data_IF_563855888583
#
_entry.id   IF_563855888583
#
_cell.length_a   1.000
_cell.length_b   1.000
_cell.length_c   1.000
_cell.angle_alpha   90.00
_cell.angle_beta   90.00
_cell.angle_gamma   90.00
#
_symmetry.space_group_name_H-M   'P 1'
#
loop_
_entity.id
_entity.type
_entity.pdbx_description
1 polymer ?
#
# COMPACT_ATOMS: atom_id res chain seq x y z
N UNK A 1 4.52 -14.74 7.53
CA UNK A 1 5.09 -13.51 7.84
C UNK A 1 3.75 -12.34 7.60
N UNK A 2 4.02 -11.55 8.52
CA UNK A 2 3.27 -10.66 8.23
C UNK A 2 3.95 -9.20 7.96
N UNK A 3 3.61 -8.46 6.73
CA UNK A 3 3.93 -6.83 6.61
C UNK A 3 2.95 -6.06 6.41
N UNK A 4 3.45 -4.64 6.93
CA UNK A 4 2.83 -3.48 6.84
C UNK A 4 3.46 -3.05 5.36
N UNK A 5 2.36 -2.58 4.81
CA UNK A 5 2.32 -2.09 3.87
C UNK A 5 1.99 -0.59 3.97
N UNK A 6 2.78 0.49 3.88
CA UNK A 6 2.12 1.97 3.52
C UNK A 6 2.68 2.56 2.37
N UNK A 7 1.11 3.33 1.22
CA UNK A 7 1.29 3.53 -0.13
C UNK A 7 0.54 5.13 0.09
N UNK A 8 1.46 5.87 -0.21
CA UNK A 8 1.53 7.29 -0.51
C UNK A 8 1.22 7.72 -1.64
N UNK A 9 -0.03 8.50 -2.60
CA UNK A 9 0.08 9.10 -3.59
C UNK A 9 -0.31 10.11 -3.88
N UNK A 10 -0.03 10.79 -4.88
CA UNK A 10 0.11 12.44 -4.55
C UNK A 10 -1.69 12.81 -5.09
N UNK A 11 -2.04 14.19 -4.10
CA UNK A 11 -3.40 14.75 -4.47
C UNK A 11 -4.18 13.20 -4.80
N UNK A 12 -4.35 12.06 -4.07
CA UNK A 12 -4.96 11.04 -4.48
C UNK A 12 -6.76 11.85 -4.57
N UNK A 13 -7.44 11.69 -5.55
CA UNK A 13 -9.26 11.61 -5.51
C UNK A 13 -9.41 10.81 -4.67
N UNK A 14 -10.71 10.66 -4.00
CA UNK A 14 -11.73 9.67 -3.50
C UNK A 14 -11.89 8.67 -4.57
N UNK A 15 -11.94 8.66 -5.44
CA UNK A 15 -11.82 7.75 -6.50
C UNK A 15 -11.26 6.75 -6.80
N UNK A 16 -9.73 7.77 -7.08
CA UNK A 16 -8.50 7.11 -6.86
C UNK A 16 -8.37 6.30 -5.74
N UNK A 17 -9.03 6.66 -4.60
CA UNK A 17 -8.06 6.17 -2.97
C UNK A 17 -9.55 5.09 -3.05
N UNK A 18 -10.74 5.24 -3.81
CA UNK A 18 -11.11 3.59 -3.37
C UNK A 18 -11.02 2.67 -4.55
N UNK A 19 -10.32 3.28 -5.80
CA UNK A 19 -9.89 2.15 -6.45
C UNK A 19 -8.62 1.50 -5.99
N UNK A 20 -7.73 2.13 -5.43
CA UNK A 20 -6.83 2.00 -4.65
C UNK A 20 -6.82 0.83 -3.65
N UNK A 21 -8.01 0.56 -2.72
CA UNK A 21 -8.48 -0.60 -2.04
C UNK A 21 -9.00 -1.12 -2.54
N UNK A 22 -9.36 -1.18 -3.44
CA UNK A 22 -10.07 -2.43 -4.12
C UNK A 22 -9.46 -3.41 -5.36
N UNK A 23 -8.01 -2.80 -5.39
CA UNK A 23 -7.09 -2.94 -6.35
C UNK A 23 -6.71 -4.01 -5.31
N UNK A 24 -6.04 -3.63 -4.18
CA UNK A 24 -5.35 -3.88 -2.88
C UNK A 24 -5.98 -5.34 -2.78
N UNK A 25 -7.39 -4.82 -1.98
CA UNK A 25 -8.56 -6.25 -1.52
C UNK A 25 -8.39 -7.36 -2.20
N UNK A 26 -7.88 -7.12 -3.50
CA UNK A 26 -7.92 -8.25 -4.47
C UNK A 26 -7.00 -9.09 -4.71
N UNK A 27 -5.60 -8.30 -4.31
CA UNK A 27 -4.79 -9.71 -4.06
C UNK A 27 -4.00 -9.76 -2.57
N UNK A 28 -5.27 -9.26 -1.64
CA UNK A 28 -5.05 -10.04 -0.22
C UNK A 28 -4.31 -9.08 0.54
N UNK A 29 -4.11 -7.57 0.33
CA UNK A 29 -3.49 -6.56 1.08
C UNK A 29 -5.36 -6.01 2.02
N UNK A 30 -5.18 -6.28 3.16
CA UNK A 30 -6.11 -5.67 4.17
C UNK A 30 -5.92 -4.08 4.64
N UNK A 31 -6.74 -3.37 4.17
CA UNK A 31 -6.76 -2.09 4.63
C UNK A 31 -6.49 -1.82 5.98
N UNK A 32 -5.83 -0.78 6.58
CA UNK A 32 -6.31 -1.00 8.29
C UNK A 32 -6.59 0.78 8.61
N UNK A 33 -6.22 1.43 7.50
CA UNK A 33 -6.73 3.19 7.78
C UNK A 33 -5.75 3.66 7.38
N UNK A 34 -5.96 5.21 7.45
CA UNK A 34 -4.40 6.00 6.82
C UNK A 34 -3.69 6.71 8.27
N UNK A 35 -2.40 6.89 7.76
CA UNK A 35 -1.58 7.59 9.08
C UNK A 35 -0.63 8.88 8.25
N UNK A 36 0.15 9.67 9.32
CA UNK A 36 0.96 10.81 8.98
C UNK A 36 1.71 10.14 9.61
N UNK A 37 3.21 10.65 8.47
CA UNK A 37 4.69 10.42 8.88
C UNK A 37 4.79 11.62 9.91
N UNK A 38 6.12 11.79 9.84
CA UNK A 38 7.27 12.67 10.54
C UNK A 38 6.71 14.12 9.78
N UNK A 39 6.24 14.16 9.05
CA UNK A 39 6.33 15.35 7.68
C UNK A 39 4.89 15.74 7.40
N UNK A 40 3.79 15.38 7.52
CA UNK A 40 2.96 15.37 7.77
C UNK A 40 2.30 14.97 6.28
N UNK A 41 2.79 13.76 5.56
CA UNK A 41 2.96 12.81 4.67
C UNK A 41 1.79 11.77 4.75
N UNK A 42 0.80 11.77 4.25
CA UNK A 42 -0.63 10.90 4.01
C UNK A 42 -0.31 9.29 3.94
N UNK A 43 -0.09 8.92 4.21
CA UNK A 43 -0.06 7.03 3.69
C UNK A 43 -1.06 6.43 4.32
N UNK A 44 -1.53 5.25 3.29
CA UNK A 44 -2.87 4.42 3.58
C UNK A 44 -2.30 3.06 3.53
N UNK A 45 -2.56 2.36 4.80
CA UNK A 45 -1.62 1.44 5.74
C UNK A 45 -2.68 -0.02 5.39
N UNK A 46 -1.64 -0.62 5.29
CA UNK A 46 -2.12 -2.33 5.12
C UNK A 46 -1.62 -2.92 5.20
N UNK A 47 -2.23 -4.54 5.78
CA UNK A 47 -1.44 -5.50 5.93
C UNK A 47 -1.83 -6.54 5.34
N UNK A 48 -0.64 -7.72 4.90
CA UNK A 48 -0.40 -8.25 3.97
C UNK A 48 0.80 -9.73 4.93
N UNK A 49 -0.33 -10.79 4.40
CA UNK A 49 0.67 -12.16 5.13
C UNK A 49 1.18 -12.89 3.98
N UNK A 50 2.04 -13.32 4.16
CA UNK A 50 2.70 -14.37 3.17
C UNK A 50 3.54 -15.40 3.76
N UNK A 51 3.38 -16.49 3.74
CA UNK A 51 4.54 -17.63 3.99
C UNK A 51 5.79 -17.79 3.18
N UNK A 52 5.74 -17.01 1.65
CA UNK A 52 6.91 -17.38 0.87
C UNK A 52 6.99 -16.02 0.32
N UNK A 53 7.04 -15.07 0.43
CA UNK A 53 7.11 -13.40 -0.58
C UNK A 53 8.32 -12.90 0.65
N UNK A 54 9.35 -12.20 0.00
CA UNK A 54 9.94 -11.22 0.70
C UNK A 54 9.52 -10.07 1.03
N UNK A 55 10.07 -9.26 1.82
CA UNK A 55 9.47 -7.88 1.87
C UNK A 55 10.01 -7.11 0.59
N UNK A 56 10.70 -7.34 -0.35
CA UNK A 56 11.15 -6.52 -1.49
C UNK A 56 9.83 -7.39 -2.66
N UNK A 57 9.80 -8.69 -2.62
CA UNK A 57 8.61 -8.95 -3.36
C UNK A 57 7.35 -8.46 -3.03
N UNK A 58 6.61 -8.42 -1.95
CA UNK A 58 5.53 -7.86 -1.32
C UNK A 58 5.84 -6.04 -1.99
N UNK A 59 6.83 -5.56 -1.80
CA UNK A 59 6.86 -4.30 -2.04
C UNK A 59 6.48 -3.97 -3.64
N UNK A 60 7.33 -4.82 -4.24
CA UNK A 60 7.32 -4.75 -5.49
C UNK A 60 5.80 -4.78 -6.40
N UNK A 61 4.89 -5.89 -5.62
CA UNK A 61 3.40 -6.47 -5.71
C UNK A 61 2.60 -5.29 -5.28
N UNK A 62 2.89 -4.38 -4.38
CA UNK A 62 2.32 -3.47 -3.67
C UNK A 62 2.46 -2.41 -4.77
N UNK A 63 3.68 -2.06 -5.13
CA UNK A 63 3.91 -0.52 -6.23
C UNK A 63 3.69 -1.01 -7.27
N UNK A 64 3.54 -2.28 -8.31
CA UNK A 64 2.60 -2.41 -9.09
C UNK A 64 1.40 -1.94 -9.07
N UNK A 65 0.65 -2.69 -7.99
CA UNK A 65 -0.45 -2.27 -7.93
C UNK A 65 -1.16 -0.70 -7.98
N UNK A 66 -0.33 -0.07 -6.92
CA UNK A 66 -0.59 1.78 -6.95
C UNK A 66 0.38 2.19 -8.33
N UNK A 67 0.51 1.75 -8.91
CA UNK A 67 0.94 2.38 -10.01
C UNK A 67 0.07 2.25 -11.14
N UNK A 68 -0.92 1.10 -11.09
CA UNK A 68 -2.01 1.09 -11.92
C UNK A 68 -2.98 2.53 -11.67
N UNK A 69 -3.01 2.75 -10.31
CA UNK A 69 -4.15 4.13 -9.85
C UNK A 69 -3.81 5.00 -10.19
N UNK A 70 -2.50 5.30 -9.74
CA UNK A 70 -1.47 6.49 -10.13
C UNK A 70 0.25 6.44 -10.08
N UNK A 71 0.63 7.00 -11.13
CA UNK A 71 2.07 6.88 -11.26
C UNK A 71 2.50 7.59 -9.93
N UNK A 72 3.70 7.26 -9.95
CA UNK A 72 4.68 7.65 -9.07
C UNK A 72 4.01 7.06 -7.49
N UNK A 73 3.72 6.21 -7.06
CA UNK A 73 3.25 6.03 -5.85
C UNK A 73 4.41 5.69 -5.17
N UNK A 74 4.55 6.03 -3.49
CA UNK A 74 5.45 5.86 -2.63
C UNK A 74 4.69 4.47 -1.49
N UNK A 75 5.89 3.70 -1.63
CA UNK A 75 5.19 2.33 -1.37
C UNK A 75 6.25 2.26 -0.10
N UNK A 76 5.96 1.50 0.98
CA UNK A 76 6.98 1.30 2.02
C UNK A 76 6.34 -0.15 2.74
N UNK A 77 7.36 -1.18 2.58
CA UNK A 77 6.94 -2.31 3.58
C UNK A 77 8.00 -2.76 4.66
N UNK A 78 7.39 -2.98 5.96
CA UNK A 78 7.98 -3.50 6.69
C UNK A 78 7.54 -4.73 7.35
N UNK A 79 8.62 -5.67 8.01
CA UNK A 79 7.83 -6.95 8.41
C UNK A 79 8.03 -6.85 9.86
N UNK A 80 6.75 -7.52 10.02
CA UNK A 80 6.17 -7.28 11.57
C UNK A 80 6.39 -8.32 11.94
#
# INVERSE_FOLDING_TARGET
MNFKVRIRLANPSLTMLAKLESAMEQKKFRGVGGCLDAHDNYYIEYRYVSASRTEREVCALAHSIAEQVQKGPVVLVDKD
#
